data_IF_193650963863
#
_entry.id   IF_193650963863
#
_cell.length_a   1.000
_cell.length_b   1.000
_cell.length_c   1.000
_cell.angle_alpha   90.00
_cell.angle_beta   90.00
_cell.angle_gamma   90.00
#
_symmetry.space_group_name_H-M   'P 1'
#
loop_
_entity.id
_entity.type
_entity.pdbx_description
1 polymer ?
#
# COMPACT_ATOMS: atom_id res chain seq x y z
N UNK A 1 -11.50 12.23 -0.70
CA UNK A 1 -10.91 10.84 -1.58
C UNK A 1 -10.69 10.83 -2.85
N UNK A 2 -10.91 12.31 -4.03
CA UNK A 2 -10.70 12.78 -5.13
C UNK A 2 -9.48 13.37 -5.52
N UNK A 3 -8.61 12.75 -4.93
CA UNK A 3 -7.43 13.35 -5.07
C UNK A 3 -6.71 12.50 -6.02
N UNK A 4 -5.91 13.51 -6.72
CA UNK A 4 -5.21 12.84 -7.82
C UNK A 4 -4.41 11.60 -7.55
N UNK A 5 -4.06 11.84 -6.34
CA UNK A 5 -2.18 11.19 -5.99
C UNK A 5 -2.65 9.93 -5.45
N UNK A 6 -4.00 9.24 -5.03
CA UNK A 6 -4.02 8.23 -4.87
C UNK A 6 -4.08 7.30 -5.97
N UNK A 7 -4.55 8.25 -7.23
CA UNK A 7 -4.62 7.34 -8.33
C UNK A 7 -3.31 7.13 -9.71
N UNK A 8 -2.18 8.28 -9.03
CA UNK A 8 -1.39 8.15 -9.57
C UNK A 8 -0.15 7.06 -9.00
N UNK A 9 -0.06 6.96 -7.50
CA UNK A 9 0.11 6.19 -7.20
C UNK A 9 -0.35 4.68 -7.14
N UNK A 10 -1.79 4.04 -7.44
CA UNK A 10 -2.19 2.97 -7.46
C UNK A 10 -1.93 2.84 -9.01
N UNK A 11 -2.11 3.81 -10.13
CA UNK A 11 -1.73 3.15 -11.54
C UNK A 11 -0.33 3.81 -11.87
N UNK A 12 1.04 4.00 -11.00
CA UNK A 12 2.38 3.82 -10.80
C UNK A 12 2.43 2.41 -10.46
N UNK A 13 2.00 1.74 -9.44
CA UNK A 13 2.24 0.50 -8.87
C UNK A 13 1.81 -0.71 -10.21
N UNK A 14 0.45 -0.07 -10.69
CA UNK A 14 0.03 -1.14 -11.65
C UNK A 14 1.05 -1.43 -12.56
N UNK A 15 1.37 -0.26 -13.11
CA UNK A 15 2.56 -0.48 -14.32
C UNK A 15 4.03 -0.66 -14.03
N UNK A 16 4.28 -0.72 -12.69
CA UNK A 16 5.91 -1.52 -12.59
C UNK A 16 5.19 -3.16 -12.09
N UNK A 17 4.32 -3.22 -11.40
CA UNK A 17 4.44 -4.60 -11.15
C UNK A 17 3.47 -5.71 -12.32
N UNK A 18 3.42 -5.04 -13.72
CA UNK A 18 2.41 -5.81 -14.51
C UNK A 18 2.60 -7.07 -14.93
N UNK A 19 4.23 -7.37 -14.94
CA UNK A 19 4.60 -8.52 -15.45
C UNK A 19 4.14 -10.06 -13.74
N UNK A 20 3.95 -9.33 -12.62
CA UNK A 20 3.23 -10.45 -12.15
C UNK A 20 2.42 -10.84 -12.49
N UNK A 21 1.82 -12.25 -12.08
CA UNK A 21 0.62 -12.86 -11.52
C UNK A 21 -0.37 -11.97 -10.84
N UNK A 22 -1.36 -11.68 -11.08
CA UNK A 22 -2.06 -11.24 -10.04
C UNK A 22 -1.44 -9.68 -9.84
N UNK A 23 -1.03 -9.23 -10.49
CA UNK A 23 -0.36 -7.79 -10.37
C UNK A 23 -1.10 -6.79 -10.17
N UNK A 24 -2.15 -6.78 -10.22
CA UNK A 24 -3.60 -5.72 -9.61
C UNK A 24 -3.52 -5.61 -8.21
N UNK A 25 -3.60 -7.09 -7.81
CA UNK A 25 -3.94 -7.56 -6.97
C UNK A 25 -3.15 -7.13 -5.03
N UNK A 26 -1.43 -7.34 -5.99
CA UNK A 26 -0.02 -6.99 -5.44
C UNK A 26 -0.01 -5.77 -5.58
N UNK A 27 -0.71 -4.72 -6.38
CA UNK A 27 -0.32 -3.69 -6.63
C UNK A 27 -1.71 -2.52 -5.60
N UNK A 28 -2.35 -3.24 -5.52
CA UNK A 28 -3.47 -3.04 -3.84
C UNK A 28 -2.58 -2.73 -2.66
N UNK A 29 -1.88 -3.97 -2.60
CA UNK A 29 -1.40 -4.13 -1.16
C UNK A 29 -0.12 -3.15 -1.46
N UNK A 30 0.42 -3.21 -2.68
CA UNK A 30 1.46 -2.10 -1.89
C UNK A 30 0.75 -0.84 -2.38
N UNK A 31 0.14 -0.61 -3.21
CA UNK A 31 -0.63 0.76 -2.41
C UNK A 31 -1.47 0.87 -1.10
N UNK A 32 -2.09 -0.12 -0.81
CA UNK A 32 -2.34 0.06 0.84
C UNK A 32 -1.31 0.49 1.57
N UNK A 33 0.20 -0.50 1.32
CA UNK A 33 0.76 -0.30 2.28
C UNK A 33 1.97 0.99 2.40
N UNK A 34 2.13 1.60 1.09
CA UNK A 34 2.42 3.42 0.68
C UNK A 34 1.49 3.90 1.50
N UNK A 35 0.60 4.14 1.12
CA UNK A 35 -0.84 4.83 1.66
C UNK A 35 -0.89 4.38 3.46
N UNK A 36 -1.09 3.38 3.64
CA UNK A 36 -0.77 2.79 5.38
C UNK A 36 0.55 3.85 6.28
N UNK A 37 2.03 4.01 5.39
CA UNK A 37 2.35 5.04 5.91
C UNK A 37 2.43 6.00 6.04
N UNK A 38 1.51 7.18 5.22
CA UNK A 38 1.18 7.98 4.89
C UNK A 38 -0.08 8.42 5.68
N UNK A 39 -0.95 7.84 6.18
CA UNK A 39 -2.47 8.02 6.78
C UNK A 39 -2.56 7.51 8.11
N UNK A 40 -1.30 6.69 8.46
CA UNK A 40 -1.36 6.05 9.88
C UNK A 40 -2.81 5.08 10.47
N UNK A 41 -3.59 5.06 9.66
CA UNK A 41 -5.16 4.84 9.81
C UNK A 41 -5.83 3.46 8.84
N UNK A 42 -5.98 2.84 9.36
CA UNK A 42 -6.46 1.63 8.66
C UNK A 42 -7.57 2.11 7.95
N UNK A 43 -9.06 2.33 8.48
CA UNK A 43 -10.12 2.93 7.88
C UNK A 43 -9.44 4.13 6.83
N UNK A 44 -8.77 4.85 7.01
CA UNK A 44 -8.61 6.28 6.15
C UNK A 44 -7.90 5.20 4.71
N UNK A 45 -7.31 4.28 4.88
CA UNK A 45 -6.63 3.37 4.05
C UNK A 45 -7.31 2.56 2.94
N UNK A 46 -8.35 1.90 3.73
CA UNK A 46 -9.22 0.98 3.19
C UNK A 46 -10.19 2.27 1.78
N UNK A 47 -10.38 3.35 2.65
CA UNK A 47 -11.71 4.02 1.94
C UNK A 47 -10.91 4.97 0.55
N UNK A 48 -9.29 5.31 0.84
CA UNK A 48 -8.74 6.10 0.13
C UNK A 48 -8.40 5.01 -1.31
N UNK A 49 -7.72 3.47 -1.05
CA UNK A 49 -7.15 2.61 -1.91
C UNK A 49 -8.45 2.12 -2.40
N UNK A 50 -9.79 1.54 -1.29
CA UNK A 50 -10.66 0.94 -2.36
C UNK A 50 -11.96 1.40 -2.94
N UNK A 51 -11.90 2.39 -2.96
CA UNK A 51 -12.78 3.86 -4.10
C UNK A 51 -11.68 3.52 -5.59
N UNK A 52 -10.80 3.47 -5.66
CA UNK A 52 -9.75 3.50 -7.34
C UNK A 52 -9.76 1.83 -7.09
N UNK A 53 -9.12 1.20 -6.05
CA UNK A 53 -8.62 -0.77 -6.38
C UNK A 53 -9.99 -1.36 -6.99
N UNK A 54 -11.28 -0.97 -6.34
CA UNK A 54 -12.29 -1.99 -6.25
C UNK A 54 -12.71 -1.85 -7.78
N UNK A 55 -13.22 -0.72 -8.23
CA UNK A 55 -13.83 -0.78 -10.08
C UNK A 55 -12.73 -0.91 -10.95
N UNK A 56 -11.30 -0.81 -10.63
CA UNK A 56 -10.38 -0.88 -11.30
C UNK A 56 -10.06 -2.69 -11.31
N UNK A 57 -9.79 -3.33 -10.34
CA UNK A 57 -9.93 -4.95 -10.19
C UNK A 57 -11.79 -5.08 -11.10
N UNK A 58 -12.99 -4.62 -11.03
CA UNK A 58 -13.86 -5.01 -11.23
C UNK A 58 -13.93 -4.76 -12.67
N UNK A 59 -13.89 -3.86 -13.20
CA UNK A 59 -13.20 -3.84 -14.98
C UNK A 59 -12.25 -4.85 -15.75
N UNK A 60 -11.33 -5.35 -14.83
CA UNK A 60 -10.13 -6.17 -15.90
C UNK A 60 -11.17 -7.92 -15.18
N UNK A 61 -12.25 -8.04 -14.58
CA UNK A 61 -12.81 -9.22 -14.42
C UNK A 61 -12.62 -10.09 -13.22
N UNK A 62 -12.28 -9.29 -12.20
CA UNK A 62 -11.55 -10.03 -10.96
C UNK A 62 -13.19 -10.12 -10.24
N UNK A 63 -13.36 -11.06 -9.67
CA UNK A 63 -14.38 -11.04 -8.62
C UNK A 63 -14.34 -9.85 -7.30
N UNK A 64 -15.60 -9.69 -6.81
CA UNK A 64 -15.79 -8.83 -5.66
C UNK A 64 -15.42 -9.26 -4.21
N UNK A 65 -15.27 -10.58 -4.12
CA UNK A 65 -14.56 -10.69 -2.77
C UNK A 65 -13.16 -10.95 -3.15
N UNK A 66 -12.27 -11.15 -4.11
CA UNK A 66 -10.88 -10.72 -4.42
C UNK A 66 -10.92 -8.71 -4.09
N UNK A 67 -11.78 -8.24 -5.08
CA UNK A 67 -11.51 -6.81 -4.84
C UNK A 67 -11.45 -5.96 -3.76
N UNK A 68 -12.24 -6.17 -2.85
CA UNK A 68 -12.79 -5.93 -1.55
C UNK A 68 -11.96 -6.71 -0.33
N UNK A 69 -11.87 -7.98 -0.90
CA UNK A 69 -10.64 -8.53 0.29
C UNK A 69 -9.08 -8.26 0.27
N UNK A 70 -8.65 -8.29 -1.17
CA UNK A 70 -7.48 -7.70 -1.02
C UNK A 70 -7.35 -5.93 -0.31
N UNK A 71 -8.15 -5.06 -0.20
CA UNK A 71 -8.18 -4.10 0.34
C UNK A 71 -8.65 -3.91 2.11
N UNK A 72 -9.36 -4.70 2.24
CA UNK A 72 -9.24 -5.37 3.52
C UNK A 72 -7.98 -5.13 4.42
N UNK A 73 -7.78 -6.16 3.80
CA UNK A 73 -6.26 -7.15 4.21
C UNK A 73 -5.52 -6.03 4.03
N UNK A 74 -5.06 -5.17 3.27
CA UNK A 74 -3.98 -4.45 2.12
C UNK A 74 -3.96 -3.19 3.96
N UNK A 75 -5.59 -2.61 3.92
CA UNK A 75 -5.97 -1.72 4.55
C UNK A 75 -5.38 -1.83 6.26
N UNK A 76 -5.23 -3.17 6.82
CA UNK A 76 -4.72 -3.39 8.25
C UNK A 76 -3.40 -3.26 8.32
N UNK A 77 -2.75 -2.83 7.59
CA UNK A 77 -1.23 -2.25 6.86
C UNK A 77 -1.41 -1.02 8.03
N UNK A 78 -2.35 -0.02 7.96
CA UNK A 78 -2.41 1.08 8.20
C UNK A 78 -2.03 1.21 10.23
N UNK A 79 -2.46 0.05 10.77
CA UNK A 79 -1.92 0.16 12.34
C UNK A 79 -0.77 -0.55 12.37
N UNK A 80 0.21 -1.21 11.43
CA UNK A 80 1.49 -1.31 11.92
C UNK A 80 2.27 -0.87 11.25
N UNK A 81 2.11 -0.16 9.53
CA UNK A 81 3.02 0.13 9.17
C UNK A 81 3.24 1.62 9.43
N UNK A 82 4.84 2.08 10.07
CA UNK A 82 5.00 3.70 10.86
C UNK A 82 4.98 4.36 9.70
N UNK A 83 4.14 6.51 10.06
CA UNK A 83 3.67 6.03 11.46
C UNK A 83 1.72 5.97 11.67
N UNK A 84 1.80 5.33 12.82
CA UNK A 84 0.44 4.75 12.62
C UNK A 84 -0.56 5.52 14.20
N UNK A 85 -1.25 5.82 14.22
CA UNK A 85 -1.91 6.80 15.48
C UNK A 85 -2.12 5.65 16.39
N UNK A 86 -2.18 4.29 15.65
CA UNK A 86 -2.58 3.46 16.92
C UNK A 86 -1.50 3.19 17.98
N UNK A 87 -0.41 3.09 17.53
CA UNK A 87 0.75 2.91 17.56
C UNK A 87 1.44 4.32 18.79
N UNK A 88 0.81 5.65 18.28
CA UNK A 88 1.24 6.72 19.26
C UNK A 88 -0.17 6.85 20.55
N UNK A 89 -1.33 6.43 20.71
CA UNK A 89 -2.11 6.22 21.46
C UNK A 89 -1.29 5.29 22.53
N UNK A 90 -1.05 4.02 21.85
CA UNK A 90 -0.60 3.20 22.79
C UNK A 90 0.67 3.96 23.16
N UNK A 91 1.18 4.20 22.78
CA UNK A 91 3.08 5.14 23.55
C UNK A 91 2.46 5.97 24.69
N UNK A 92 1.42 6.88 24.20
CA UNK A 92 1.01 7.78 25.43
C UNK A 92 0.88 7.09 26.52
N UNK A 93 -0.51 6.13 26.36
CA UNK A 93 -1.31 5.32 27.61
C UNK A 93 -0.29 4.50 28.09
N UNK A 94 0.69 3.83 27.57
CA UNK A 94 1.77 2.98 28.07
C UNK A 94 2.93 3.62 28.56
N UNK A 95 3.21 4.81 28.32
CA UNK A 95 4.31 5.82 28.82
C UNK A 95 5.54 5.19 28.10
N UNK A 96 5.55 4.41 26.96
CA UNK A 96 6.93 3.56 26.05
C UNK A 96 6.88 4.63 25.35
N UNK A 97 8.30 4.31 24.78
CA UNK A 97 8.72 5.57 23.83
C UNK A 97 7.69 5.25 22.20
N UNK A 98 7.23 5.81 21.54
CA UNK A 98 6.50 6.20 20.62
C UNK A 98 7.32 5.90 19.06
N UNK A 99 9.06 6.12 19.24
CA UNK A 99 9.84 6.17 18.31
C UNK A 99 10.39 4.24 18.40
N UNK A 100 10.23 3.78 19.32
CA UNK A 100 10.70 2.50 19.79
C UNK A 100 9.50 1.59 19.34
N UNK A 101 8.56 1.81 19.23
CA UNK A 101 6.90 1.21 18.87
C UNK A 101 6.72 1.31 17.23
N UNK A 102 7.40 2.30 16.66
CA UNK A 102 7.56 2.62 14.70
C UNK A 102 8.62 1.45 14.57
N UNK A 103 9.66 1.35 15.57
CA UNK A 103 10.75 0.66 14.92
C UNK A 103 10.15 -0.73 14.96
N UNK A 104 9.73 -1.12 16.36
CA UNK A 104 9.28 -2.36 16.44
C UNK A 104 8.22 -3.07 15.29
N UNK A 105 7.23 -1.89 15.07
CA UNK A 105 6.16 -1.87 14.46
C UNK A 105 6.46 -2.55 12.48
N UNK A 106 7.42 -2.11 12.42
CA UNK A 106 8.21 -2.15 10.93
C UNK A 106 8.43 -3.68 10.48
N UNK A 107 8.84 -4.21 11.31
CA UNK A 107 9.33 -5.83 10.73
C UNK A 107 7.76 -6.72 11.17
N UNK A 108 6.87 -6.59 11.48
CA UNK A 108 5.67 -7.56 11.46
C UNK A 108 5.23 -6.48 10.19
N UNK A 109 4.52 -5.71 10.22
CA UNK A 109 3.88 -4.33 8.60
C UNK A 109 4.91 -4.91 8.03
N UNK A 110 6.14 -5.35 7.45
CA UNK A 110 6.91 -5.74 6.28
C UNK A 110 6.67 -6.91 5.97
N UNK A 111 6.44 -7.84 7.39
CA UNK A 111 5.90 -9.32 7.35
C UNK A 111 4.57 -9.29 6.64
N UNK A 112 4.13 -9.11 7.16
CA UNK A 112 2.22 -8.96 6.81
C UNK A 112 2.17 -8.04 5.63
N UNK A 113 2.73 -7.58 5.16
CA UNK A 113 2.64 -6.94 3.55
C UNK A 113 3.01 -8.10 2.60
N UNK A 114 4.48 -8.90 2.99
CA UNK A 114 4.90 -9.44 2.29
C UNK A 114 3.88 -10.68 2.04
N UNK A 115 3.59 -11.23 3.43
CA UNK A 115 2.92 -12.63 3.36
C UNK A 115 1.40 -12.46 2.72
N UNK A 116 0.51 -10.95 2.73
CA UNK A 116 -0.58 -11.26 1.85
C UNK A 116 -0.31 -11.10 0.41
N UNK A 117 1.12 -10.14 -0.03
CA UNK A 117 1.14 -10.29 -1.74
C UNK A 117 1.85 -12.04 -2.01
N UNK A 118 2.32 -12.42 -1.09
CA UNK A 118 2.90 -14.13 -1.37
C UNK A 118 1.31 -14.81 -1.78
N UNK A 119 0.59 -14.54 -0.81
CA UNK A 119 -1.19 -15.43 -0.86
C UNK A 119 -1.85 -14.54 -1.88
N UNK A 120 -1.52 -13.60 -2.40
CA UNK A 120 -2.31 -12.73 -3.88
C UNK A 120 -1.54 -13.62 -5.35
N UNK A 121 -0.07 -13.61 -5.35
CA UNK A 121 0.58 -14.48 -5.93
C UNK A 121 0.34 -15.93 -6.19
N UNK A 122 0.12 -16.74 -5.33
CA UNK A 122 -0.32 -18.32 -5.06
C UNK A 122 -1.71 -18.17 -5.32
N UNK A 123 -2.59 -17.19 -4.81
CA UNK A 123 -3.97 -16.99 -5.92
C UNK A 123 -4.05 -17.05 -6.83
N UNK A 124 -3.61 -15.92 -7.22
CA UNK A 124 -3.38 -15.61 -8.83
C UNK A 124 -2.78 -16.63 -10.00
N UNK A 125 -2.24 -17.34 -9.28
CA UNK A 125 -1.12 -18.50 -9.99
C UNK A 125 -2.36 -20.18 -9.79
N UNK A 126 -2.65 -20.08 -9.16
CA UNK A 126 -3.34 -21.18 -9.10
C UNK A 126 -4.59 -21.36 -8.75
N UNK A 127 -5.53 -20.14 -8.73
CA UNK A 127 -7.28 -20.41 -8.44
C UNK A 127 -7.32 -19.45 -9.70
N UNK A 128 -6.99 -18.56 -10.45
CA UNK A 128 -7.33 -17.31 -11.16
C UNK A 128 -6.74 -17.30 -12.39
N UNK A 129 -6.82 -18.69 -13.00
CA UNK A 129 -6.86 -18.95 -14.38
C UNK A 129 -6.77 -17.78 -15.53
N UNK A 130 -8.27 -17.13 -15.17
CA UNK A 130 -8.43 -15.56 -16.06
C UNK A 130 -7.87 -14.37 -15.53
N UNK A 131 -7.17 -14.13 -14.71
CA UNK A 131 -6.23 -13.04 -14.07
C UNK A 131 -4.73 -13.91 -14.64
N UNK A 132 -4.37 -15.02 -15.29
CA UNK A 132 -3.31 -14.99 -15.81
C UNK A 132 -3.08 -14.74 -17.43
N UNK A 133 -4.81 -14.98 -18.32
CA UNK A 133 -4.92 -15.18 -19.12
C UNK A 133 -5.21 -13.33 -19.34
N UNK A 134 -5.73 -12.28 -18.39
CA UNK A 134 -5.96 -11.42 -18.81
C UNK A 134 -4.29 -10.78 -18.83
N UNK A 135 -2.98 -11.58 -18.45
CA UNK A 135 -1.64 -11.08 -18.00
C UNK A 135 -1.24 -11.03 -19.65
N UNK A 136 -1.94 -11.69 -19.92
CA UNK A 136 -1.07 -12.36 -21.68
C UNK A 136 -1.89 -11.57 -23.00
N UNK A 137 -2.79 -10.62 -22.93
CA UNK A 137 -3.46 -9.75 -23.11
C UNK A 137 -3.33 -8.41 -23.18
N UNK A 138 -2.05 -8.19 -22.18
CA UNK A 138 -1.82 -6.51 -21.80
C UNK A 138 -0.66 -6.25 -22.10
N UNK A 139 -0.83 -5.31 -23.27
CA UNK A 139 0.39 -4.10 -23.89
C UNK A 139 1.28 -3.89 -22.79
N UNK A 140 2.73 -4.54 -22.92
CA UNK A 140 3.71 -4.08 -21.58
C UNK A 140 3.74 -2.11 -21.57
N UNK A 141 3.73 -1.74 -20.67
CA UNK A 141 4.17 -0.46 -20.77
C UNK A 141 5.25 -0.21 -20.90
N UNK A 142 5.63 0.76 -21.48
CA UNK A 142 6.40 1.36 -22.41
C UNK A 142 7.68 1.80 -20.81
N UNK A 143 9.22 1.95 -21.07
CA UNK A 143 9.78 2.19 -19.96
C UNK A 143 10.04 3.79 -19.50
N UNK A 144 9.03 4.70 -20.88
CA UNK A 144 9.06 6.02 -20.67
C UNK A 144 7.78 6.23 -19.52
N UNK A 145 6.58 5.17 -20.10
CA UNK A 145 5.44 5.24 -19.33
C UNK A 145 5.83 4.79 -17.77
N UNK A 146 6.60 4.02 -17.55
CA UNK A 146 6.79 3.71 -16.22
C UNK A 146 7.93 4.69 -15.69
N UNK A 147 8.93 5.78 -16.30
CA UNK A 147 9.09 6.68 -15.81
C UNK A 147 8.47 7.77 -15.21
N UNK A 148 7.35 8.17 -16.22
CA UNK A 148 6.29 9.15 -15.89
C UNK A 148 5.56 9.12 -14.96
N UNK A 149 5.78 7.86 -14.20
CA UNK A 149 4.91 7.75 -13.35
C UNK A 149 5.62 7.87 -12.02
N UNK A 150 7.35 8.33 -12.04
CA UNK A 150 8.18 8.17 -10.80
C UNK A 150 8.16 8.91 -10.30
N UNK A 151 7.85 10.78 -10.78
CA UNK A 151 7.81 11.89 -10.26
C UNK A 151 6.79 12.01 -9.78
N UNK A 152 5.71 11.34 -10.27
CA UNK A 152 4.11 11.29 -8.73
C UNK A 152 4.47 10.54 -7.99
N UNK A 153 4.81 9.19 -7.61
CA UNK A 153 5.30 8.76 -7.07
C UNK A 153 5.94 9.05 -6.36
N UNK A 154 7.09 9.82 -6.28
CA UNK A 154 8.37 10.30 -5.52
C UNK A 154 8.00 11.58 -4.52
N UNK A 155 6.93 12.01 -4.28
CA UNK A 155 6.33 13.17 -3.74
C UNK A 155 5.76 12.68 -1.82
N UNK A 156 5.08 11.38 -2.33
CA UNK A 156 5.20 10.38 -1.22
C UNK A 156 5.92 9.67 -0.66
N UNK A 157 6.80 8.97 -1.36
CA UNK A 157 7.94 8.27 -0.59
C UNK A 157 9.26 9.42 0.32
N UNK A 158 9.01 10.88 -0.37
CA UNK A 158 9.99 12.10 -0.01
C UNK A 158 8.98 12.09 1.47
N UNK A 159 7.78 12.16 1.34
CA UNK A 159 6.86 12.84 2.93
C UNK A 159 7.12 11.37 3.78
N UNK A 160 7.12 9.89 3.40
CA UNK A 160 7.45 9.61 4.39
C UNK A 160 8.97 9.24 4.99
N UNK A 161 9.53 9.29 3.65
CA UNK A 161 10.89 9.71 4.42
C UNK A 161 11.24 10.59 5.25
N UNK A 162 11.05 12.14 4.92
CA UNK A 162 10.87 13.40 5.42
C UNK A 162 10.15 13.01 7.45
N UNK A 163 9.03 12.64 7.29
CA UNK A 163 8.44 12.18 8.60
C UNK A 163 9.35 11.07 9.43
N UNK A 164 9.69 10.02 9.01
CA UNK A 164 10.47 9.09 9.69
C UNK A 164 11.94 9.88 9.62
N UNK A 165 12.56 10.39 9.09
CA UNK A 165 13.73 11.05 9.39
C UNK A 165 13.81 12.26 10.39
N UNK A 166 12.80 12.94 10.51
CA UNK A 166 12.19 13.85 11.85
C UNK A 166 12.18 13.25 12.92
N UNK A 167 11.33 12.14 12.88
CA UNK A 167 11.30 11.44 13.97
C UNK A 167 12.38 10.50 14.63
N UNK A 168 12.98 10.23 13.74
CA UNK A 168 13.84 9.28 14.19
C UNK A 168 15.64 10.02 14.70
N UNK A 169 15.54 11.13 13.48
CA UNK A 169 16.55 12.40 13.86
C UNK A 169 16.50 13.12 15.18
N UNK A 170 15.28 13.04 15.60
CA UNK A 170 14.69 13.48 17.53
C UNK A 170 14.48 14.81 17.43
N UNK A 171 14.44 15.53 16.45
CA UNK A 171 14.01 16.74 15.37
C UNK A 171 12.90 17.63 15.32
N UNK A 172 11.82 16.30 16.19
CA UNK A 172 10.74 16.84 16.64
C UNK A 172 10.05 15.54 17.07
N UNK A 173 9.22 15.92 18.28
CA UNK A 173 8.32 14.72 18.85
C UNK A 173 7.30 14.14 17.67
N UNK A 174 6.77 12.56 18.38
CA UNK A 174 6.07 11.98 17.09
C UNK A 174 4.67 12.85 17.45
N UNK A 175 3.77 13.64 18.05
CA UNK A 175 3.03 14.72 18.19
C UNK A 175 3.21 16.10 17.35
N UNK A 176 4.43 16.28 17.14
CA UNK A 176 4.69 17.39 16.22
C UNK A 176 4.97 16.71 14.79
N UNK A 177 5.43 15.45 14.19
CA UNK A 177 5.64 15.28 12.89
C UNK A 177 4.32 14.81 12.28
#
# INVERSE_FOLDING_TARGET
ANSPAGKDLYTGLDRWLWRLPGGLVISNIGACSIFAALSGSSPATCAAIGTMGIPEMRKRGYSDQIATGTIAAGGTLGVLIPPSIVLIVYGIATGTSIGRLFLCGLVPGFMLAGMFAIWALIHSYFIDKDAAKALRNRTPPTLREKLEVLPRVLPFLAIIAGVLYVLYGGVATPSEA
#
